data_IF_404796263486
#
_entry.id   IF_404796263486
#
_cell.length_a   1.000
_cell.length_b   1.000
_cell.length_c   1.000
_cell.angle_alpha   90.00
_cell.angle_beta   90.00
_cell.angle_gamma   90.00
#
_symmetry.space_group_name_H-M   'P 1'
#
loop_
_entity.id
_entity.type
_entity.pdbx_description
1 polymer ?
#
# COMPACT_ATOMS: atom_id res chain seq x y z
N UNK A 1 25.92 -7.97 -17.90
CA UNK A 1 26.78 -7.26 -19.16
C UNK A 1 25.49 -7.22 -19.76
N UNK A 2 26.25 -6.67 -20.99
CA UNK A 2 25.22 -6.04 -22.37
C UNK A 2 24.95 -7.87 -23.36
N UNK A 3 26.91 -7.75 -23.77
CA UNK A 3 26.62 -9.20 -24.22
C UNK A 3 27.62 -10.12 -23.53
N UNK A 4 26.99 -11.24 -24.05
CA UNK A 4 27.28 -12.77 -23.13
C UNK A 4 29.09 -13.10 -23.02
N UNK A 5 29.57 -12.94 -22.09
CA UNK A 5 30.85 -13.48 -21.73
C UNK A 5 31.88 -12.26 -22.27
N UNK A 6 30.91 -11.10 -21.60
CA UNK A 6 31.88 -9.68 -21.91
C UNK A 6 31.69 -9.03 -20.77
N UNK A 7 32.44 -8.25 -20.88
CA UNK A 7 32.48 -6.72 -19.27
C UNK A 7 32.11 -5.63 -20.19
N UNK A 8 31.70 -4.52 -19.46
CA UNK A 8 31.03 -3.44 -20.47
C UNK A 8 32.15 -2.46 -20.92
N UNK A 9 33.48 -2.39 -20.62
CA UNK A 9 34.35 -1.85 -20.92
C UNK A 9 35.35 -2.67 -21.94
N UNK A 10 34.96 -3.68 -22.24
CA UNK A 10 35.80 -4.91 -23.22
C UNK A 10 37.17 -5.16 -22.53
N UNK A 11 37.24 -5.07 -21.34
CA UNK A 11 38.95 -5.51 -21.06
C UNK A 11 38.83 -7.12 -20.79
N UNK A 12 37.62 -7.80 -20.20
CA UNK A 12 37.60 -9.04 -20.44
C UNK A 12 36.48 -9.47 -21.29
N UNK A 13 36.82 -10.51 -22.23
CA UNK A 13 36.10 -11.03 -23.35
C UNK A 13 35.99 -12.47 -23.24
N UNK A 14 34.94 -13.34 -23.45
CA UNK A 14 35.04 -14.75 -23.80
C UNK A 14 34.70 -15.79 -22.84
N UNK A 15 34.44 -16.64 -22.65
CA UNK A 15 34.35 -17.49 -21.66
C UNK A 15 35.18 -17.91 -20.38
N UNK A 16 36.56 -17.93 -20.82
CA UNK A 16 37.36 -18.27 -20.03
C UNK A 16 37.72 -16.92 -18.52
N UNK A 17 36.85 -15.95 -18.99
CA UNK A 17 37.40 -15.26 -18.02
C UNK A 17 35.43 -15.26 -16.52
N UNK A 18 35.12 -16.14 -17.02
CA UNK A 18 33.56 -16.47 -16.35
C UNK A 18 33.96 -16.22 -14.83
N UNK A 19 32.51 -15.37 -14.63
CA UNK A 19 32.58 -14.85 -12.88
C UNK A 19 33.49 -14.03 -12.74
N UNK A 20 34.61 -13.05 -13.46
CA UNK A 20 35.32 -12.38 -13.11
C UNK A 20 34.41 -11.09 -13.17
N UNK A 21 34.57 -10.18 -11.99
CA UNK A 21 33.91 -9.28 -11.82
C UNK A 21 35.31 -8.17 -12.40
N UNK A 22 34.67 -7.26 -13.27
CA UNK A 22 36.11 -6.50 -13.78
C UNK A 22 35.74 -5.31 -13.05
N UNK A 23 37.36 -5.11 -12.50
CA UNK A 23 37.76 -4.21 -11.83
C UNK A 23 37.89 -2.36 -12.13
N UNK A 24 37.53 -2.67 -13.65
CA UNK A 24 37.85 -1.21 -14.12
C UNK A 24 36.00 -1.09 -14.45
N UNK A 25 35.40 -1.67 -14.67
CA UNK A 25 33.43 -1.12 -14.96
C UNK A 25 32.68 -1.90 -13.63
N UNK A 26 33.11 -2.73 -13.19
CA UNK A 26 32.89 -3.49 -12.50
C UNK A 26 31.44 -4.89 -12.66
N UNK A 27 31.62 -4.56 -13.96
CA UNK A 27 30.40 -5.68 -14.49
C UNK A 27 31.53 -7.16 -14.34
N UNK A 28 30.22 -8.07 -14.12
CA UNK A 28 30.78 -9.59 -13.91
C UNK A 28 30.85 -10.49 -15.61
N UNK A 29 31.67 -11.01 -15.90
CA UNK A 29 31.10 -11.77 -17.12
C UNK A 29 30.77 -12.77 -16.88
N UNK A 30 29.58 -12.82 -17.22
CA UNK A 30 28.55 -13.68 -17.56
C UNK A 30 27.80 -13.75 -18.80
N UNK A 31 26.44 -14.51 -19.09
CA UNK A 31 25.57 -15.03 -19.69
C UNK A 31 25.35 -13.78 -19.86
N UNK A 32 24.47 -13.38 -21.11
CA UNK A 32 23.81 -11.99 -21.38
C UNK A 32 21.91 -12.46 -20.66
N UNK A 33 21.98 -13.32 -20.93
CA UNK A 33 20.65 -14.20 -20.25
C UNK A 33 20.37 -13.40 -19.21
N UNK A 34 21.79 -13.47 -18.07
CA UNK A 34 20.99 -13.37 -16.43
C UNK A 34 20.60 -11.94 -16.29
N UNK A 35 20.25 -11.01 -17.88
CA UNK A 35 19.49 -10.18 -16.76
C UNK A 35 18.21 -10.49 -17.44
N UNK A 36 17.99 -11.30 -17.91
CA UNK A 36 15.94 -11.78 -17.99
C UNK A 36 15.82 -12.60 -16.29
N UNK A 37 17.11 -12.86 -15.96
CA UNK A 37 17.09 -13.61 -14.42
C UNK A 37 17.44 -12.64 -13.41
N UNK A 38 17.69 -12.02 -13.07
CA UNK A 38 18.22 -10.89 -12.04
C UNK A 38 17.69 -9.73 -12.05
N UNK A 39 16.74 -9.75 -10.34
CA UNK A 39 15.64 -8.99 -10.58
C UNK A 39 16.13 -7.58 -9.95
N UNK A 40 16.61 -6.25 -10.56
CA UNK A 40 16.32 -5.52 -9.65
C UNK A 40 15.15 -4.40 -8.96
N UNK A 41 15.76 -3.05 -8.15
CA UNK A 41 14.70 -2.47 -7.36
C UNK A 41 14.38 -1.26 -7.08
N UNK A 42 14.04 -0.35 -7.53
CA UNK A 42 13.74 0.79 -7.62
C UNK A 42 13.24 1.65 -6.20
N UNK A 43 14.13 1.65 -5.32
CA UNK A 43 12.85 2.56 -4.00
C UNK A 43 12.53 3.96 -4.64
N UNK A 44 11.42 4.47 -4.53
CA UNK A 44 10.53 5.55 -5.01
C UNK A 44 10.43 6.52 -3.81
N UNK A 45 10.39 7.80 -3.99
CA UNK A 45 10.56 8.83 -3.44
C UNK A 45 9.81 8.90 -2.23
N UNK A 46 8.91 8.58 -3.13
CA UNK A 46 7.07 8.94 -1.97
C UNK A 46 6.45 7.52 -2.34
N UNK A 47 5.74 6.98 -1.63
CA UNK A 47 4.88 5.59 -2.03
C UNK A 47 3.76 6.49 -3.14
N UNK A 48 3.32 5.25 -3.65
CA UNK A 48 2.45 5.48 -4.93
C UNK A 48 1.58 4.60 -5.13
N UNK A 49 0.39 4.72 -5.30
CA UNK A 49 -1.07 3.79 -5.66
C UNK A 49 -1.12 3.06 -6.90
N UNK A 50 -0.79 2.14 -6.57
CA UNK A 50 -1.14 1.20 -7.67
C UNK A 50 -2.46 1.72 -8.55
N UNK A 51 -2.17 1.96 -10.18
CA UNK A 51 -3.55 2.12 -10.78
C UNK A 51 -4.42 1.19 -10.93
N UNK A 52 -4.22 0.03 -10.88
CA UNK A 52 -5.10 -1.51 -10.87
C UNK A 52 -6.05 -1.53 -9.29
N UNK A 53 -5.71 -0.85 -8.56
CA UNK A 53 -6.63 -1.08 -7.35
C UNK A 53 -6.95 0.75 -6.97
N UNK A 54 -6.29 1.45 -7.48
CA UNK A 54 -7.22 3.29 -7.45
C UNK A 54 -8.38 3.18 -8.44
N UNK A 55 -7.66 3.02 -9.80
CA UNK A 55 -9.03 3.24 -11.04
C UNK A 55 -9.56 2.39 -11.43
N UNK A 56 -9.62 0.62 -11.43
CA UNK A 56 -10.23 -0.10 -11.28
C UNK A 56 -11.84 -0.55 -11.40
N UNK A 57 -12.38 -1.19 -11.91
CA UNK A 57 -13.64 -1.22 -11.83
C UNK A 57 -14.18 -2.71 -11.36
N UNK A 58 -14.33 -2.58 -10.17
CA UNK A 58 -14.39 -1.51 -9.24
C UNK A 58 -13.15 -1.11 -8.73
N UNK A 59 -13.04 0.12 -8.08
CA UNK A 59 -11.71 0.60 -7.77
C UNK A 59 -11.58 -0.05 -6.15
N UNK A 60 -10.98 -0.86 -5.71
CA UNK A 60 -10.18 -1.84 -4.76
C UNK A 60 -10.12 -0.70 -3.30
N UNK A 61 -9.49 0.23 -3.84
CA UNK A 61 -9.30 1.08 -2.54
C UNK A 61 -10.41 1.64 -1.96
N UNK A 62 -11.33 2.53 -3.35
CA UNK A 62 -12.71 2.99 -2.60
C UNK A 62 -13.78 1.62 -1.90
N UNK A 63 -13.48 0.35 -2.62
CA UNK A 63 -14.54 -0.45 -1.83
C UNK A 63 -13.84 -0.72 -0.81
N UNK A 64 -12.69 -1.23 -0.15
CA UNK A 64 -11.78 -1.19 1.04
C UNK A 64 -11.59 -0.24 2.32
N UNK A 65 -11.87 0.89 1.42
CA UNK A 65 -12.20 1.70 2.74
C UNK A 65 -13.21 2.64 2.59
N UNK A 66 -14.21 2.32 2.01
CA UNK A 66 -15.31 3.36 1.62
C UNK A 66 -15.36 4.41 1.22
N UNK A 67 -14.51 4.83 1.18
CA UNK A 67 -14.03 6.20 0.57
C UNK A 67 -14.41 6.40 -1.27
N UNK A 68 -15.53 7.61 -1.84
CA UNK A 68 -15.31 7.28 -2.81
C UNK A 68 -14.57 7.87 -3.96
N UNK A 69 -14.04 7.52 -4.77
CA UNK A 69 -13.09 7.65 -6.18
C UNK A 69 -12.34 8.81 -6.27
N UNK A 70 -13.53 9.39 -6.41
CA UNK A 70 -13.21 11.12 -6.61
C UNK A 70 -12.47 11.39 -5.16
N UNK A 71 -12.63 11.48 -3.89
CA UNK A 71 -12.58 11.81 -2.85
C UNK A 71 -11.03 10.94 -2.46
N UNK A 72 -10.46 9.97 -2.93
CA UNK A 72 -9.58 9.24 -2.49
C UNK A 72 -8.62 9.92 -3.88
N UNK A 73 -8.68 10.17 -5.15
CA UNK A 73 -8.30 11.03 -6.03
C UNK A 73 -7.56 12.22 -5.55
N UNK A 74 -8.42 13.04 -4.83
CA UNK A 74 -8.06 14.48 -4.34
C UNK A 74 -6.68 14.74 -3.01
N UNK A 75 -7.34 13.08 -2.53
CA UNK A 75 -5.77 12.49 -1.53
C UNK A 75 -4.61 12.58 -2.39
N UNK A 76 -4.87 11.39 -3.19
CA UNK A 76 -3.62 10.80 -3.69
C UNK A 76 -3.01 11.84 -4.63
N UNK A 77 -3.74 13.05 -5.47
CA UNK A 77 -2.89 13.58 -6.12
C UNK A 77 -2.80 14.70 -5.38
N UNK A 78 -2.24 15.30 -3.94
CA UNK A 78 -1.96 16.28 -3.01
C UNK A 78 -3.15 17.34 -3.40
N UNK A 79 -4.51 17.11 -3.48
CA UNK A 79 -5.76 18.42 -3.54
C UNK A 79 -6.38 18.76 -2.09
N UNK A 80 -6.38 17.64 -1.26
CA UNK A 80 -7.19 17.67 -0.02
C UNK A 80 -6.38 16.41 0.63
N UNK A 81 -6.83 16.44 2.14
CA UNK A 81 -6.09 15.86 3.27
C UNK A 81 -7.13 14.93 4.19
N UNK A 82 -6.45 14.01 4.64
CA UNK A 82 -7.33 12.36 5.11
C UNK A 82 -7.22 12.82 6.53
N UNK A 83 -8.23 12.85 7.04
CA UNK A 83 -8.29 12.58 8.75
C UNK A 83 -7.46 10.84 9.26
N UNK A 84 -6.44 11.11 9.75
CA UNK A 84 -5.87 9.89 10.41
C UNK A 84 -6.66 9.00 11.68
N UNK A 85 -6.43 10.67 12.39
CA UNK A 85 -6.70 10.25 13.51
C UNK A 85 -7.24 12.09 14.30
N UNK A 86 -9.10 12.13 14.25
CA UNK A 86 -9.25 12.84 14.88
C UNK A 86 -9.49 13.79 16.05
N UNK A 87 -8.96 13.41 16.91
CA UNK A 87 -8.39 13.70 18.58
C UNK A 87 -9.42 14.42 18.77
N UNK A 88 -9.69 15.32 19.31
CA UNK A 88 -10.23 16.35 20.12
C UNK A 88 -11.54 16.76 19.34
N UNK A 89 -11.01 17.09 18.08
CA UNK A 89 -11.88 17.81 17.45
C UNK A 89 -13.45 17.30 17.20
N UNK A 90 -14.75 18.15 17.13
CA UNK A 90 -15.72 17.86 17.44
C UNK A 90 -16.31 17.94 15.69
N UNK A 91 -16.81 16.74 15.29
CA UNK A 91 -17.04 16.91 13.70
C UNK A 91 -16.34 16.48 12.90
N UNK A 92 -14.99 15.96 13.66
CA UNK A 92 -14.37 15.23 12.37
C UNK A 92 -14.08 14.02 12.83
N UNK A 93 -14.29 13.24 11.46
CA UNK A 93 -14.44 11.76 11.56
C UNK A 93 -13.03 10.79 11.08
N UNK A 94 -12.41 9.81 11.54
CA UNK A 94 -11.71 8.95 10.88
C UNK A 94 -11.75 8.78 8.90
N UNK A 95 -11.02 8.79 8.73
CA UNK A 95 -11.23 8.61 7.27
C UNK A 95 -12.08 9.77 6.41
N UNK A 96 -12.28 10.78 6.96
CA UNK A 96 -12.76 12.24 6.40
C UNK A 96 -11.55 12.88 5.81
N UNK A 97 -12.66 13.49 4.61
CA UNK A 97 -11.52 14.24 3.27
C UNK A 97 -11.56 15.63 4.28
N UNK A 98 -10.87 16.26 3.95
CA UNK A 98 -10.67 17.33 4.75
C UNK A 98 -10.00 18.56 3.34
N UNK A 99 -11.01 19.78 3.03
CA UNK A 99 -10.50 20.74 2.04
C UNK A 99 -9.05 21.35 2.40
N UNK A 100 -8.34 22.14 1.92
CA UNK A 100 -6.88 22.94 2.83
C UNK A 100 -7.92 24.12 3.13
N UNK A 101 -8.84 24.85 2.92
CA UNK A 101 -9.09 25.52 3.43
C UNK A 101 -9.95 25.24 5.11
N UNK A 102 -10.31 23.73 4.99
CA UNK A 102 -11.20 23.29 6.62
C UNK A 102 -9.80 22.75 7.26
N UNK A 103 -8.76 22.46 7.09
CA UNK A 103 -7.53 22.37 7.25
C UNK A 103 -7.04 23.46 8.04
N UNK A 104 -7.16 24.51 7.57
CA UNK A 104 -6.25 26.39 8.10
C UNK A 104 -7.28 26.59 9.07
N UNK A 105 -8.40 26.22 9.11
CA UNK A 105 -9.44 26.53 10.18
C UNK A 105 -9.73 25.97 11.41
N UNK A 106 -9.12 24.49 11.05
CA UNK A 106 -8.74 23.32 12.21
C UNK A 106 -7.38 23.92 13.11
N UNK A 107 -6.29 24.15 11.91
CA UNK A 107 -5.00 24.78 12.76
C UNK A 107 -5.27 26.33 13.17
N UNK A 108 -6.73 27.08 13.29
CA UNK A 108 -6.46 27.91 13.53
C UNK A 108 -6.92 28.17 15.34
N UNK A 109 -7.18 26.98 15.60
CA UNK A 109 -7.64 26.60 17.20
C UNK A 109 -6.44 25.68 17.32
N UNK A 110 -5.68 26.61 18.65
CA UNK A 110 -4.61 26.07 19.28
C UNK A 110 -4.81 24.65 20.07
N UNK A 111 -5.88 24.55 20.54
CA UNK A 111 -6.14 23.40 21.28
C UNK A 111 -6.56 22.23 20.50
N UNK A 112 -6.64 22.38 19.29
CA UNK A 112 -7.18 21.00 18.52
C UNK A 112 -6.20 20.55 18.23
N UNK A 113 -6.18 18.70 18.89
CA UNK A 113 -5.02 17.49 18.28
C UNK A 113 -5.90 16.97 17.77
N UNK A 114 -5.48 16.82 16.20
CA UNK A 114 -5.69 15.76 15.45
C UNK A 114 -4.42 15.53 14.49
N UNK A 115 -4.84 14.37 13.82
CA UNK A 115 -3.76 13.84 13.07
C UNK A 115 -4.01 13.67 11.80
N UNK A 116 -3.77 14.27 10.44
CA UNK A 116 -4.12 14.30 9.14
C UNK A 116 -2.97 13.89 8.19
N UNK A 117 -3.45 13.19 7.36
CA UNK A 117 -2.21 12.80 6.10
C UNK A 117 -2.80 13.29 4.48
N UNK A 118 -1.95 13.34 3.83
CA UNK A 118 -1.86 13.68 1.99
C UNK A 118 -0.88 12.64 1.49
N UNK A 119 -1.41 12.38 0.30
CA UNK A 119 -0.75 11.74 -0.87
C UNK A 119 -0.77 10.04 -0.42
N UNK A 120 -0.56 9.34 -1.47
CA UNK A 120 -0.68 7.53 -0.86
C UNK A 120 -0.20 7.12 0.01
N UNK A 121 0.42 8.39 0.59
CA UNK A 121 1.36 7.82 2.09
C UNK A 121 0.07 7.50 3.13
N UNK A 122 -0.64 8.71 3.13
CA UNK A 122 -1.73 8.31 4.25
C UNK A 122 -2.57 7.43 3.69
N UNK A 123 -2.45 6.88 2.51
CA UNK A 123 -3.60 6.13 2.14
C UNK A 123 -2.91 4.87 2.77
N UNK A 124 -1.55 4.62 3.18
CA UNK A 124 -0.82 2.96 3.32
C UNK A 124 -1.30 3.10 4.75
N UNK A 125 -0.60 4.42 5.47
CA UNK A 125 -1.13 4.37 6.69
C UNK A 125 -2.55 3.95 7.70
N UNK A 126 -3.48 4.41 6.52
CA UNK A 126 -4.78 3.35 6.81
C UNK A 126 -5.01 2.31 6.38
N UNK A 127 -4.53 1.97 5.52
CA UNK A 127 -4.74 0.05 5.08
C UNK A 127 -3.31 -0.54 5.95
N UNK A 128 -1.84 -0.23 6.89
CA UNK A 128 -2.00 -1.04 7.33
C UNK A 128 -2.38 -0.69 9.00
N UNK A 129 -2.79 -0.01 9.17
CA UNK A 129 -4.10 0.12 10.69
C UNK A 129 -4.68 -0.90 10.30
N UNK A 130 -5.71 -1.20 9.02
CA UNK A 130 -6.74 -1.64 8.98
C UNK A 130 -6.50 -3.08 9.03
N UNK A 131 -5.32 -3.35 8.43
CA UNK A 131 -5.08 -4.76 8.43
C UNK A 131 -4.20 -5.55 10.10
N UNK A 132 -4.06 -4.15 10.65
CA UNK A 132 -3.14 -4.87 12.06
C UNK A 132 -3.40 -4.04 13.20
N UNK A 133 -4.56 -3.13 13.31
CA UNK A 133 -4.96 -1.92 14.15
C UNK A 133 -4.13 -2.54 15.97
N UNK A 134 -3.26 -1.01 15.84
CA UNK A 134 -2.24 -1.22 16.89
C UNK A 134 -1.91 -2.38 17.82
N UNK A 135 -1.20 -3.45 16.99
CA UNK A 135 -0.26 -4.15 17.83
C UNK A 135 0.43 -3.53 18.33
N UNK A 136 0.88 -3.66 19.62
CA UNK A 136 2.14 -2.86 20.09
C UNK A 136 3.34 -4.02 19.99
N UNK A 137 3.69 -3.61 18.98
CA UNK A 137 5.18 -4.35 18.45
C UNK A 137 6.25 -4.32 19.66
N UNK A 138 6.26 -5.59 20.03
CA UNK A 138 7.30 -5.82 21.22
C UNK A 138 8.89 -5.42 20.39
N UNK A 139 9.16 -4.71 21.04
CA UNK A 139 10.79 -3.34 20.91
C UNK A 139 11.80 -4.78 20.09
N UNK A 140 11.32 -5.78 19.86
CA UNK A 140 12.43 -6.87 19.38
C UNK A 140 11.33 -8.00 18.43
N UNK A 141 10.83 -8.09 17.40
CA UNK A 141 10.17 -8.69 16.64
C UNK A 141 11.57 -9.63 15.96
N UNK A 142 12.06 -10.29 16.85
CA UNK A 142 12.68 -12.07 15.66
C UNK A 142 11.43 -12.64 15.16
N UNK A 143 10.60 -12.18 13.97
CA UNK A 143 10.32 -12.80 13.07
C UNK A 143 11.29 -14.21 12.88
N UNK A 144 10.91 -15.08 13.68
CA UNK A 144 11.09 -16.41 13.18
C UNK A 144 10.79 -16.42 11.44
N UNK A 145 11.61 -16.49 10.61
CA UNK A 145 11.72 -17.15 8.97
C UNK A 145 10.29 -17.40 8.85
N UNK A 146 9.24 -17.81 8.30
CA UNK A 146 8.55 -18.35 7.73
C UNK A 146 6.48 -17.57 8.90
N UNK A 147 6.50 -17.06 9.69
CA UNK A 147 5.29 -16.71 10.40
C UNK A 147 5.13 -15.62 9.74
N UNK A 148 4.07 -15.82 9.04
CA UNK A 148 2.97 -15.03 8.08
C UNK A 148 2.44 -14.39 9.60
N UNK A 149 2.62 -13.01 9.74
CA UNK A 149 1.83 -12.21 10.77
C UNK A 149 0.38 -12.54 9.60
N UNK A 150 -0.89 -12.69 10.66
CA UNK A 150 -2.46 -13.14 10.56
C UNK A 150 -2.57 -11.38 10.03
N UNK A 151 -3.85 -11.28 9.41
CA UNK A 151 -4.44 -9.60 9.25
C UNK A 151 -5.24 -9.98 10.27
N UNK A 152 -5.56 -9.88 11.56
CA UNK A 152 -6.81 -9.82 12.19
C UNK A 152 -7.35 -8.73 12.56
N UNK A 153 -7.20 -7.23 11.66
CA UNK A 153 -8.16 -6.08 11.47
C UNK A 153 -9.01 -6.69 10.22
N UNK A 154 -8.33 -7.51 9.74
CA UNK A 154 -9.08 -7.99 8.29
C UNK A 154 -10.35 -8.95 8.99
N UNK A 155 -10.21 -9.85 9.52
CA UNK A 155 -10.89 -10.84 10.23
C UNK A 155 -11.79 -10.25 11.30
N UNK A 156 -11.66 -9.47 11.67
CA UNK A 156 -12.46 -8.22 12.53
C UNK A 156 -13.63 -7.76 11.69
N UNK A 157 -13.15 -7.05 10.76
CA UNK A 157 -14.35 -6.27 9.67
C UNK A 157 -14.88 -7.23 8.57
N UNK A 158 -13.84 -8.29 8.92
CA UNK A 158 -14.98 -9.65 8.32
C UNK A 158 -16.49 -9.83 8.97
N UNK A 159 -16.07 -9.95 10.31
CA UNK A 159 -17.41 -10.62 11.33
C UNK A 159 -18.07 -9.14 11.67
N UNK A 160 -17.40 -7.94 11.55
CA UNK A 160 -18.51 -7.00 11.43
C UNK A 160 -19.57 -6.60 10.18
N UNK A 161 -18.96 -6.82 9.16
CA UNK A 161 -19.74 -6.89 7.68
C UNK A 161 -20.83 -8.29 7.48
N UNK A 162 -20.45 -9.32 8.19
CA UNK A 162 -21.36 -10.23 8.42
C UNK A 162 -22.45 -9.98 9.10
N UNK A 163 -22.16 -9.46 10.29
CA UNK A 163 -23.32 -8.56 11.17
C UNK A 163 -24.17 -7.28 10.73
N UNK A 164 -23.51 -6.79 9.66
CA UNK A 164 -24.26 -5.88 9.17
C UNK A 164 -24.97 -6.40 8.03
N UNK A 165 -24.23 -7.73 7.36
CA UNK A 165 -25.61 -8.07 6.20
C UNK A 165 -26.68 -8.64 6.70
N UNK A 166 -26.49 -9.49 7.89
CA UNK A 166 -27.41 -9.90 8.99
C UNK A 166 -28.58 -8.81 9.18
N UNK A 167 -28.37 -7.55 9.50
CA UNK A 167 -28.94 -6.94 9.92
C UNK A 167 -29.80 -5.41 8.73
N UNK A 168 -29.17 -5.55 7.94
CA UNK A 168 -29.65 -4.53 6.51
C UNK A 168 -31.09 -5.10 5.89
N UNK A 169 -31.67 -4.67 6.34
CA UNK A 169 -33.20 -5.14 5.94
C UNK A 169 -33.57 -3.87 4.93
N UNK A 170 -33.56 -4.32 4.12
CA UNK A 170 -34.47 -3.07 3.15
C UNK A 170 -33.68 -2.46 1.68
N UNK A 171 -32.00 -2.10 1.91
CA UNK A 171 -31.75 -1.12 0.76
C UNK A 171 -30.70 -2.49 -0.16
N UNK A 172 -31.28 -2.71 -1.47
CA UNK A 172 -30.56 -3.51 -2.08
C UNK A 172 -29.25 -3.17 -2.38
N UNK A 173 -29.02 -2.03 -2.94
CA UNK A 173 -27.23 -1.03 -2.92
C UNK A 173 -26.62 -1.04 -1.83
N UNK A 174 -27.08 -1.12 -0.73
CA UNK A 174 -26.34 -1.03 0.62
C UNK A 174 -25.67 -2.53 0.62
N UNK A 175 -26.51 -3.59 0.70
CA UNK A 175 -26.53 -4.69 0.39
C UNK A 175 -25.48 -5.52 -0.63
N UNK A 176 -25.71 -4.65 -1.76
CA UNK A 176 -24.82 -5.74 -2.59
C UNK A 176 -23.50 -5.06 -2.50
N UNK A 177 -23.03 -3.68 -2.04
CA UNK A 177 -22.28 -2.85 -1.67
C UNK A 177 -21.16 -3.26 -0.65
N UNK A 178 -21.83 -3.64 0.54
CA UNK A 178 -21.18 -4.98 1.67
C UNK A 178 -20.88 -6.51 0.89
N UNK A 179 -21.42 -6.94 0.17
CA UNK A 179 -21.40 -8.36 -0.30
C UNK A 179 -20.03 -8.23 -1.22
N UNK A 180 -19.81 -7.22 -2.07
CA UNK A 180 -18.65 -7.35 -2.63
C UNK A 180 -17.35 -6.64 -1.90
N UNK A 181 -17.52 -5.76 -0.89
CA UNK A 181 -16.23 -5.34 -0.08
C UNK A 181 -16.10 -6.78 1.00
N UNK A 182 -17.33 -7.57 1.54
CA UNK A 182 -16.86 -8.76 2.27
C UNK A 182 -15.95 -9.84 1.28
N UNK A 183 -16.15 -9.73 -0.20
CA UNK A 183 -15.53 -10.84 -1.22
C UNK A 183 -14.23 -10.66 -1.21
N UNK A 184 -14.03 -9.28 -1.39
CA UNK A 184 -12.97 -8.62 -1.53
C UNK A 184 -12.02 -8.86 -0.10
N UNK A 185 -12.46 -8.60 1.08
CA UNK A 185 -11.44 -9.23 2.60
C UNK A 185 -11.21 -10.52 2.27
N UNK A 186 -12.63 -11.39 2.22
CA UNK A 186 -12.15 -12.41 2.11
C UNK A 186 -11.07 -13.36 0.83
N UNK A 187 -10.97 -12.34 -0.28
CA UNK A 187 -9.95 -13.13 -0.94
C UNK A 187 -7.95 -12.70 -0.70
N UNK A 188 -8.33 -11.20 0.09
CA UNK A 188 -7.18 -10.80 0.85
C UNK A 188 -6.72 -11.97 1.79
N UNK A 189 -7.69 -12.53 2.87
CA UNK A 189 -7.29 -12.92 3.76
C UNK A 189 -6.75 -14.81 3.51
N UNK A 190 -7.84 -15.24 2.52
CA UNK A 190 -7.50 -16.35 1.47
C UNK A 190 -6.27 -16.56 0.79
N UNK A 191 -5.83 -15.48 0.52
CA UNK A 191 -4.10 -15.50 -0.37
C UNK A 191 -3.26 -14.58 0.78
N UNK A 192 -3.22 -14.81 1.98
CA UNK A 192 -2.96 -13.80 3.21
C UNK A 192 -1.70 -12.99 2.49
N UNK A 193 -2.74 -11.72 1.70
CA UNK A 193 -2.21 -10.45 1.03
C UNK A 193 -2.46 -9.64 1.27
N UNK A 194 -1.38 -8.94 2.08
CA UNK A 194 -1.28 -7.23 2.78
C UNK A 194 -2.15 -6.48 2.25
N UNK A 195 -3.53 -5.64 2.45
CA UNK A 195 -3.73 -4.25 1.35
C UNK A 195 -2.78 -3.51 1.26
N UNK A 196 -1.90 -2.91 2.02
CA UNK A 196 -0.80 -2.57 2.07
C UNK A 196 0.17 -2.28 0.93
N UNK A 197 0.28 -3.43 0.61
CA UNK A 197 0.68 -3.18 -0.96
C UNK A 197 -0.11 -3.11 -2.19
N UNK A 198 -1.40 -2.33 -2.36
CA UNK A 198 -1.67 -1.77 -3.27
C UNK A 198 -1.19 -0.39 -3.27
N UNK A 199 -0.04 0.22 -2.10
CA UNK A 199 0.29 1.30 -2.52
C UNK A 199 1.79 0.74 -2.55
N UNK A 200 2.42 1.15 -3.42
CA UNK A 200 4.03 0.87 -3.96
C UNK A 200 5.23 1.83 -3.49
N UNK A 201 5.87 1.38 -2.83
CA UNK A 201 6.97 2.41 -2.54
C UNK A 201 8.44 1.98 -3.52
N UNK A 202 8.34 0.20 -3.48
CA UNK A 202 9.23 -0.15 -4.91
C UNK A 202 9.22 -0.98 -5.97
N UNK A 203 9.78 -0.62 -7.24
CA UNK A 203 9.39 -1.14 -8.31
C UNK A 203 10.30 -1.97 -9.07
N UNK A 204 9.71 -3.14 -8.98
CA UNK A 204 10.75 -4.18 -9.64
C UNK A 204 10.81 -4.01 -10.90
N UNK A 205 12.16 -4.29 -11.44
CA UNK A 205 13.14 -3.87 -12.45
C UNK A 205 13.20 -5.11 -13.16
#
# INVERSE_FOLDING_TARGET
>A
PVKGWECACGKYKRIRHKGIICERCGVEVTESKVRRHRMGTITLAAPVAHIWFLKGIPSYLSLLLEISLKDLEQVVYFNSYICLDPGNVEGLKKNQIVSEEDYDKLLDDENNQFEVGIGAEAILLILEEMARPKYEFPENPRIEKGQLLGLPGLEELKESLKAELATVGGSQQKRTKCIKRLRLINALLSSMTDPAWMIMDVLPV
#
